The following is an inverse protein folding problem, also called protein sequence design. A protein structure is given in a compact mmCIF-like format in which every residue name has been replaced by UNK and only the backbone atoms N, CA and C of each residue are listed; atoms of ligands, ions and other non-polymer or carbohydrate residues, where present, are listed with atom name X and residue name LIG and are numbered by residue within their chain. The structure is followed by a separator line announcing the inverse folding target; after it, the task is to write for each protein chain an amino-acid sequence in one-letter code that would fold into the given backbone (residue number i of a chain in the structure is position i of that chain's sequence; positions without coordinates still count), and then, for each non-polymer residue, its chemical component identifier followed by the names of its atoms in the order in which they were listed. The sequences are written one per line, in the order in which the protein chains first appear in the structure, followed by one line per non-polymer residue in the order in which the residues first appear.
data_IF_912325985291
#
_entry.id   IF_912325985291
#
_cell.length_a   1.000
_cell.length_b   1.000
_cell.length_c   1.000
_cell.angle_alpha   90.00
_cell.angle_beta   90.00
_cell.angle_gamma   90.00
#
_symmetry.space_group_name_H-M   'P 1'
#
loop_
_entity.id
_entity.type
_entity.pdbx_description
1 polymer ?
#
# COMPACT_ATOMS: atom_id res chain seq x y z
N UNK A 1 -6.79 -67.83 16.91
CA UNK A 1 -6.47 -66.73 17.02
C UNK A 1 -6.54 -65.76 15.82
N UNK A 2 -7.34 -64.75 15.58
CA UNK A 2 -7.48 -63.69 14.33
C UNK A 2 -7.24 -62.05 14.94
N UNK A 3 -6.19 -62.41 14.17
CA UNK A 3 -5.07 -61.06 14.50
C UNK A 3 -6.01 -60.02 13.04
N UNK A 4 -6.50 -59.02 13.88
CA UNK A 4 -6.78 -58.07 12.92
C UNK A 4 -6.34 -56.76 12.98
N UNK A 5 -5.78 -56.74 11.45
CA UNK A 5 -4.54 -55.60 11.11
C UNK A 5 -5.50 -54.56 10.56
N UNK A 6 -5.13 -53.30 11.37
CA UNK A 6 -6.03 -52.06 10.98
C UNK A 6 -5.22 -51.25 10.29
N UNK A 7 -5.27 -51.01 9.25
CA UNK A 7 -4.82 -50.44 8.42
C UNK A 7 -5.08 -48.26 8.29
N UNK A 8 -4.43 -47.89 9.00
CA UNK A 8 -4.69 -46.49 9.56
C UNK A 8 -4.43 -45.45 8.07
N UNK A 9 -5.05 -45.46 7.09
CA UNK A 9 -4.27 -44.60 6.25
C UNK A 9 -4.53 -42.92 6.89
N UNK A 10 -3.14 -42.66 6.67
CA UNK A 10 -2.68 -41.00 6.96
C UNK A 10 -2.70 -40.21 5.42
N UNK A 11 -3.96 -39.62 5.37
CA UNK A 11 -3.62 -38.41 4.68
C UNK A 11 -3.17 -37.29 4.63
N UNK A 12 -2.02 -37.15 3.81
CA UNK A 12 -1.18 -35.83 3.88
C UNK A 12 -2.03 -35.05 2.97
N UNK A 13 -2.51 -33.44 4.32
CA UNK A 13 -3.33 -32.63 3.46
C UNK A 13 -1.91 -31.93 2.60
N UNK A 14 -1.97 -31.74 1.38
CA UNK A 14 -1.05 -30.96 0.16
C UNK A 14 -1.69 -29.56 0.97
N UNK A 15 -0.70 -28.92 1.52
CA UNK A 15 -0.31 -27.75 1.48
C UNK A 15 0.09 -27.18 0.77
N UNK A 16 -0.80 -25.87 -0.04
CA UNK A 16 -0.25 -25.07 -1.40
C UNK A 16 0.74 -24.10 -0.80
N UNK A 17 2.37 -24.40 -0.72
CA UNK A 17 3.19 -24.01 -1.50
C UNK A 17 3.01 -22.99 -2.25
N UNK A 18 2.71 -21.02 -1.66
CA UNK A 18 2.48 -20.64 -1.98
C UNK A 18 4.53 -19.50 -1.81
N UNK A 19 5.26 -19.88 -3.12
CA UNK A 19 6.32 -19.35 -3.36
C UNK A 19 6.58 -17.65 -4.05
N UNK A 20 5.85 -16.48 -3.61
CA UNK A 20 5.08 -16.06 -4.36
C UNK A 20 4.50 -14.79 -3.66
N UNK A 21 5.48 -13.27 -4.45
CA UNK A 21 4.74 -12.05 -3.89
C UNK A 21 3.17 -11.79 -3.69
N UNK A 22 2.58 -11.55 -2.48
CA UNK A 22 1.49 -10.91 -2.99
C UNK A 22 0.77 -9.76 -2.45
N UNK A 23 1.04 -8.99 -3.54
CA UNK A 23 0.83 -7.22 -3.53
C UNK A 23 -0.71 -7.62 -2.58
N UNK A 24 -0.78 -6.51 -1.78
CA UNK A 24 -2.24 -6.41 -1.43
C UNK A 24 -3.20 -5.09 -1.51
N UNK A 25 -2.20 -3.92 -1.49
CA UNK A 25 -2.06 -2.54 -2.23
C UNK A 25 -1.51 -2.25 -2.76
N UNK A 26 -2.11 -0.95 -3.45
CA UNK A 26 -3.15 -1.25 -4.32
C UNK A 26 -3.52 -2.79 -4.82
N UNK A 27 -4.59 -2.81 -5.15
CA UNK A 27 -5.59 -4.37 -5.18
C UNK A 27 -4.71 -5.06 -6.94
N UNK A 28 -3.98 -6.11 -6.48
CA UNK A 28 -3.21 -6.31 -8.02
C UNK A 28 -4.58 -7.08 -8.89
N UNK A 29 -4.13 -6.50 -10.29
CA UNK A 29 -5.12 -7.26 -11.44
C UNK A 29 -4.78 -8.62 -11.37
N UNK A 30 -4.59 -9.27 -11.35
CA UNK A 30 -4.03 -10.71 -11.18
C UNK A 30 -3.10 -11.08 -10.08
N UNK A 31 -2.81 -12.84 -9.59
CA UNK A 31 -2.04 -13.19 -8.61
C UNK A 31 -1.25 -13.82 -9.53
N UNK A 32 -0.84 -14.17 -11.08
CA UNK A 32 -0.08 -14.64 -11.73
C UNK A 32 0.89 -13.30 -11.47
N UNK A 33 2.69 -14.57 -11.36
CA UNK A 33 3.87 -13.35 -10.91
C UNK A 33 4.89 -13.46 -12.17
N UNK A 34 4.78 -14.60 -12.91
CA UNK A 34 6.41 -15.08 -13.55
C UNK A 34 6.55 -14.64 -15.18
N UNK A 35 5.39 -14.07 -15.55
CA UNK A 35 5.82 -13.45 -16.90
C UNK A 35 5.85 -11.70 -16.84
N UNK A 36 7.06 -11.39 -16.64
CA UNK A 36 7.02 -9.89 -17.46
C UNK A 36 6.09 -9.02 -18.15
N UNK A 37 5.52 -8.12 -17.97
CA UNK A 37 5.89 -6.92 -16.83
C UNK A 37 4.31 -6.95 -15.75
N UNK A 38 3.75 -7.81 -16.32
CA UNK A 38 2.29 -7.85 -14.85
C UNK A 38 2.05 -9.26 -14.84
N UNK A 39 2.81 -10.06 -14.56
CA UNK A 39 2.53 -11.78 -14.28
C UNK A 39 2.24 -13.03 -14.84
N UNK A 40 1.87 -12.55 -15.93
CA UNK A 40 1.10 -13.48 -17.15
C UNK A 40 1.19 -12.69 -18.54
N UNK A 41 1.76 -13.67 -19.55
CA UNK A 41 1.94 -13.11 -21.01
C UNK A 41 0.49 -12.97 -21.65
N UNK A 42 -0.45 -13.25 -20.83
CA UNK A 42 -1.81 -12.62 -21.41
C UNK A 42 -2.48 -11.52 -20.41
N UNK A 43 -1.35 -10.98 -19.84
CA UNK A 43 -2.14 -10.02 -18.73
C UNK A 43 -2.39 -8.94 -19.41
N UNK A 44 -3.71 -8.58 -18.77
CA UNK A 44 -5.07 -7.24 -19.72
C UNK A 44 -5.37 -6.89 -18.48
N UNK A 45 -5.19 -5.04 -18.75
CA UNK A 45 -5.94 -4.49 -17.86
C UNK A 45 -7.26 -5.19 -17.21
N UNK A 46 -7.39 -5.31 -15.87
CA UNK A 46 -8.87 -5.25 -14.98
C UNK A 46 -9.44 -4.35 -14.94
N UNK A 47 -10.87 -4.95 -14.15
CA UNK A 47 -11.80 -3.83 -13.74
C UNK A 47 -11.71 -3.45 -12.34
N UNK A 48 -10.35 -4.27 -11.32
CA UNK A 48 -9.93 -3.58 -9.95
C UNK A 48 -9.05 -2.12 -10.34
N UNK A 49 -9.83 -1.14 -10.23
CA UNK A 49 -9.16 0.37 -10.33
C UNK A 49 -9.23 1.09 -9.30
N UNK A 50 -8.20 0.97 -8.73
CA UNK A 50 -8.00 2.63 -7.61
C UNK A 50 -7.64 3.81 -7.97
N UNK A 51 -8.62 4.50 -7.31
CA UNK A 51 -8.17 6.25 -7.71
C UNK A 51 -7.26 7.17 -6.38
N UNK A 52 -6.31 7.67 -7.20
CA UNK A 52 -5.43 8.56 -6.26
C UNK A 52 -5.37 10.08 -7.02
N UNK A 53 -5.61 11.22 -5.95
CA UNK A 53 -5.10 11.80 -6.40
C UNK A 53 -3.56 12.70 -7.49
N UNK A 54 -3.59 13.26 -7.85
CA UNK A 54 -2.22 14.00 -8.60
C UNK A 54 -0.67 14.18 -7.10
N UNK A 55 -0.26 13.36 -7.10
CA UNK A 55 1.28 13.75 -6.11
C UNK A 55 0.73 12.95 -4.54
N UNK A 56 -0.20 12.48 -4.70
CA UNK A 56 -0.54 11.74 -3.53
C UNK A 56 0.57 10.64 -3.26
N UNK A 57 0.52 10.50 -1.86
CA UNK A 57 1.79 9.65 -1.39
C UNK A 57 1.20 8.44 -0.88
N UNK A 58 1.08 7.43 -1.56
CA UNK A 58 0.54 5.92 -1.31
C UNK A 58 0.99 4.55 -0.76
N UNK A 59 0.99 4.07 -0.14
CA UNK A 59 1.25 2.79 0.92
C UNK A 59 1.05 1.58 0.05
N UNK A 60 1.89 1.19 -0.40
CA UNK A 60 2.30 -0.55 -1.25
C UNK A 60 2.79 -1.56 -0.32
N UNK A 61 1.42 -2.58 -0.46
CA UNK A 61 1.51 -3.13 0.66
C UNK A 61 1.78 -4.52 -0.31
N UNK A 62 2.32 -5.94 0.37
CA UNK A 62 2.75 -6.97 -0.26
C UNK A 62 2.81 -7.99 0.58
N UNK A 63 2.75 -9.40 0.73
CA UNK A 63 3.51 -10.37 1.64
C UNK A 63 4.02 -11.05 0.35
N UNK A 64 5.45 -11.30 0.88
CA UNK A 64 6.42 -12.11 0.73
C UNK A 64 6.02 -13.64 1.37
N UNK A 65 5.77 -14.63 0.41
CA UNK A 65 5.18 -16.22 0.96
C UNK A 65 6.34 -17.26 0.84
N UNK A 66 7.35 -17.07 0.41
CA UNK A 66 8.75 -17.74 -0.17
C UNK A 66 9.66 -16.66 0.02
N UNK A 67 10.73 -16.73 1.10
CA UNK A 67 12.07 -15.68 0.94
C UNK A 67 12.56 -16.20 0.09
N UNK A 68 13.19 -14.76 -0.68
CA UNK A 68 13.68 -15.35 -2.17
C UNK A 68 15.50 -13.93 -1.70
N UNK A 69 16.70 -14.23 -2.15
CA UNK A 69 17.34 -13.06 -1.81
C UNK A 69 17.54 -11.64 -3.00
N UNK A 70 17.42 -10.57 -2.66
CA UNK A 70 17.42 -10.11 -3.41
C UNK A 70 17.30 -8.24 -2.89
N UNK A 71 16.04 -7.64 -3.42
CA UNK A 71 15.45 -6.74 -3.44
C UNK A 71 13.99 -6.28 -4.34
N UNK A 72 13.21 -5.48 -3.79
CA UNK A 72 12.10 -5.03 -5.12
C UNK A 72 12.42 -3.44 -5.47
N UNK A 73 11.31 -3.41 -6.30
CA UNK A 73 10.88 -2.12 -6.85
C UNK A 73 9.34 -2.26 -7.00
N UNK A 74 9.11 -0.41 -6.99
CA UNK A 74 7.98 -0.11 -7.02
C UNK A 74 8.40 0.76 -8.70
N UNK A 75 7.40 0.76 -10.00
CA UNK A 75 7.52 1.80 -11.18
C UNK A 75 6.27 1.59 -11.48
N UNK A 76 6.51 2.84 -12.28
CA UNK A 76 5.09 3.61 -12.48
C UNK A 76 4.72 4.02 -14.23
N UNK A 77 3.61 3.53 -14.88
CA UNK A 77 3.57 3.78 -16.12
C UNK A 77 2.37 4.60 -16.33
N UNK A 78 2.27 6.01 -17.15
CA UNK A 78 0.92 6.60 -17.31
C UNK A 78 -0.06 6.10 -18.20
N UNK A 79 0.35 5.27 -18.85
CA UNK A 79 -0.68 4.81 -20.59
C UNK A 79 0.13 3.39 -20.61
N UNK A 80 -0.50 2.30 -19.90
CA UNK A 80 -0.41 0.81 -20.11
C UNK A 80 0.96 -0.13 -19.21
N UNK A 81 1.75 -0.55 -20.17
CA UNK A 81 2.77 -1.65 -19.11
C UNK A 81 4.34 -1.58 -19.98
N UNK A 82 4.36 -0.37 -20.77
CA UNK A 82 5.50 -0.55 -22.04
C UNK A 82 6.70 0.30 -21.28
N UNK A 83 6.14 1.31 -20.58
CA UNK A 83 7.72 1.65 -19.83
C UNK A 83 8.49 0.87 -18.92
N UNK A 84 8.01 -0.24 -18.30
CA UNK A 84 8.23 -1.57 -17.63
C UNK A 84 9.41 -2.29 -18.37
N UNK A 85 10.91 -1.92 -18.08
CA UNK A 85 12.26 -2.75 -18.43
C UNK A 85 12.77 -3.62 -17.57
N UNK A 86 13.50 -4.31 -17.05
CA UNK A 86 13.73 -5.36 -16.42
C UNK A 86 15.21 -4.80 -15.90
N UNK A 87 15.55 -4.67 -14.70
CA UNK A 87 17.12 -4.23 -14.63
C UNK A 87 17.83 -5.46 -14.43
N UNK A 88 19.16 -4.93 -15.55
CA UNK A 88 20.21 -6.10 -15.96
C UNK A 88 21.24 -6.14 -13.99
N UNK A 89 21.77 -4.98 -13.88
CA UNK A 89 22.85 -4.74 -12.76
C UNK A 89 21.62 -3.54 -11.91
N UNK A 90 22.82 -3.67 -10.70
CA UNK A 90 22.38 -2.17 -9.81
C UNK A 90 21.96 -1.24 -10.07
N UNK A 91 23.04 -1.16 -11.42
CA UNK A 91 22.98 0.80 -11.61
C UNK A 91 22.40 0.95 -12.54
N UNK A 92 21.32 -0.07 -13.09
CA UNK A 92 20.00 0.21 -14.24
C UNK A 92 19.26 1.27 -13.36
N UNK A 93 18.84 2.29 -14.06
CA UNK A 93 17.70 3.53 -13.53
C UNK A 93 17.04 3.89 -14.27
N UNK A 94 15.65 4.07 -14.62
CA UNK A 94 14.22 3.70 -15.45
C UNK A 94 14.05 4.99 -15.09
N UNK A 95 13.27 5.83 -16.15
CA UNK A 95 12.58 6.82 -15.91
C UNK A 95 11.30 6.41 -15.00
N UNK A 96 10.39 5.04 -15.09
CA UNK A 96 9.39 4.45 -14.40
C UNK A 96 9.82 4.45 -13.37
N UNK A 97 10.99 4.11 -12.80
CA UNK A 97 10.92 3.73 -10.99
C UNK A 97 10.44 4.76 -10.34
N UNK A 98 9.85 4.57 -9.44
CA UNK A 98 9.26 5.09 -8.23
C UNK A 98 10.45 5.08 -7.09
N UNK A 99 10.63 3.61 -6.84
CA UNK A 99 11.54 3.44 -5.46
C UNK A 99 12.40 2.18 -6.02
N UNK A 100 13.58 2.06 -6.42
CA UNK A 100 14.47 1.19 -5.88
C UNK A 100 15.82 1.22 -6.01
N UNK A 101 16.60 0.38 -4.83
CA UNK A 101 16.16 -0.92 -4.08
C UNK A 101 15.24 -0.54 -2.48
N UNK A 102 14.52 -1.54 -2.65
CA UNK A 102 14.07 -1.79 -1.55
C UNK A 102 14.60 -2.96 -1.09
N UNK A 103 14.86 -3.11 0.03
CA UNK A 103 15.48 -3.81 0.95
C UNK A 103 14.35 -5.20 1.26
N UNK A 104 15.18 -6.30 1.10
CA UNK A 104 14.39 -7.58 1.49
C UNK A 104 14.80 -7.85 3.08
N UNK A 105 13.50 -8.75 3.62
CA UNK A 105 13.38 -9.07 4.89
C UNK A 105 12.94 -9.88 5.03
N UNK A 106 13.69 -10.81 4.76
CA UNK A 106 13.50 -12.44 4.48
C UNK A 106 11.94 -12.89 4.76
N UNK A 107 11.13 -12.65 4.36
CA UNK A 107 9.75 -12.78 4.06
C UNK A 107 8.99 -12.02 4.72
N UNK A 108 7.60 -12.04 4.93
CA UNK A 108 6.59 -11.67 5.50
C UNK A 108 6.11 -10.48 5.14
N UNK A 109 5.65 -9.43 5.72
CA UNK A 109 4.65 -8.18 5.37
C UNK A 109 5.57 -7.12 5.21
N UNK A 110 5.21 -6.87 3.85
CA UNK A 110 6.19 -5.26 3.30
C UNK A 110 5.72 -3.91 3.16
N UNK A 111 6.21 -3.34 3.71
CA UNK A 111 5.10 -1.64 3.54
C UNK A 111 6.03 -0.83 2.87
N UNK A 112 5.73 -0.08 1.11
CA UNK A 112 6.32 1.12 0.91
C UNK A 112 5.70 2.30 0.58
N UNK A 113 6.11 3.45 1.41
CA UNK A 113 5.37 4.77 0.90
C UNK A 113 6.07 4.98 -0.54
N UNK A 114 5.39 5.50 -1.72
CA UNK A 114 5.51 5.95 -2.90
C UNK A 114 5.08 7.32 -3.17
N UNK A 115 5.54 8.28 -4.03
CA UNK A 115 4.78 9.40 -4.44
C UNK A 115 4.21 9.29 -5.57
N UNK A 116 3.21 9.19 -5.95
CA UNK A 116 2.94 9.15 -7.45
C UNK A 116 3.00 10.71 -8.38
N UNK A 117 3.12 10.58 -9.54
CA UNK A 117 2.97 11.55 -10.48
C UNK A 117 1.82 12.67 -10.30
N UNK A 118 2.53 14.08 -11.10
CA UNK A 118 1.35 14.79 -10.63
C UNK A 118 0.20 15.17 -11.98
N UNK A 119 0.63 13.59 -13.16
CA UNK A 119 -0.03 13.76 -13.93
C UNK A 119 -0.81 13.24 -14.18
N UNK A 120 -2.36 13.24 -14.26
CA UNK A 120 -3.82 12.83 -14.48
C UNK A 120 -3.44 11.98 -15.77
N UNK A 121 -3.71 10.47 -15.31
CA UNK A 121 -3.81 9.40 -16.27
C UNK A 121 -4.96 8.50 -15.60
N UNK A 122 -5.54 7.63 -16.73
CA UNK A 122 -6.47 6.89 -16.64
C UNK A 122 -6.57 5.50 -17.23
N UNK A 123 -4.95 5.06 -17.95
CA UNK A 123 -5.15 3.57 -18.08
C UNK A 123 -3.85 3.34 -17.16
N UNK A 124 -3.08 4.31 -15.82
CA UNK A 124 -2.19 3.62 -15.86
C UNK A 124 -2.19 2.55 -14.62
N UNK A 125 -0.58 2.13 -14.79
CA UNK A 125 -0.23 0.78 -13.86
C UNK A 125 0.88 1.20 -13.09
N UNK A 126 0.55 0.94 -11.93
CA UNK A 126 1.79 0.80 -10.71
C UNK A 126 2.12 -1.05 -11.11
N UNK A 127 3.44 -0.74 -10.87
CA UNK A 127 4.30 -2.03 -11.17
C UNK A 127 5.26 -2.46 -9.50
N UNK A 128 4.77 -3.49 -8.88
CA UNK A 128 5.63 -4.25 -7.72
C UNK A 128 6.43 -5.27 -8.97
N UNK A 129 7.77 -5.59 -8.87
CA UNK A 129 8.88 -6.62 -8.68
C UNK A 129 9.79 -6.84 -8.13
N UNK A 130 9.80 -8.05 -7.67
CA UNK A 130 10.82 -8.65 -6.85
C UNK A 130 12.25 -8.88 -7.75
N UNK A 131 13.15 -8.65 -7.66
CA UNK A 131 14.43 -9.40 -8.37
C UNK A 131 14.44 -10.04 -7.27
N UNK A 132 14.75 -11.45 -7.75
CA UNK A 132 15.34 -12.52 -6.47
C UNK A 132 16.29 -13.03 -6.70
N UNK A 133 17.42 -12.13 -7.23
CA UNK A 133 18.76 -12.80 -7.27
C UNK A 133 19.63 -11.65 -6.96
N UNK A 134 20.98 -11.80 -6.10
CA UNK A 134 22.06 -10.99 -5.62
C UNK A 134 23.16 -11.30 -6.72
N UNK A 135 22.52 -12.11 -8.19
CA UNK A 135 24.33 -12.58 -8.92
C UNK A 135 23.41 -11.14 -10.01
N UNK A 136 24.33 -10.52 -10.22
CA UNK A 136 24.52 -9.69 -11.70
C UNK A 136 25.11 -10.90 -12.81
N UNK A 137 24.56 -10.72 -13.87
CA UNK A 137 23.21 -10.01 -14.12
C UNK A 137 22.36 -10.65 -13.76
N UNK A 138 21.44 -9.67 -13.51
CA UNK A 138 20.01 -10.07 -13.00
C UNK A 138 19.20 -10.77 -13.55
N UNK A 139 18.34 -12.17 -13.68
CA UNK A 139 17.73 -12.89 -14.55
C UNK A 139 16.79 -13.58 -13.73
N UNK A 140 15.99 -13.06 -12.59
CA UNK A 140 15.26 -14.06 -12.12
C UNK A 140 14.07 -12.29 -11.30
N UNK A 141 12.61 -12.56 -11.80
CA UNK A 141 12.12 -11.58 -11.42
C UNK A 141 10.87 -12.08 -10.92
N UNK A 142 9.73 -11.53 -10.33
CA UNK A 142 8.49 -11.42 -9.82
C UNK A 142 7.82 -10.36 -10.17
N UNK A 143 6.51 -10.61 -10.60
CA UNK A 143 6.25 -8.96 -11.05
C UNK A 143 4.83 -8.81 -11.03
N UNK A 144 4.31 -8.31 -10.30
CA UNK A 144 2.72 -7.85 -10.05
C UNK A 144 2.24 -6.60 -10.92
N UNK A 145 1.07 -6.07 -10.84
CA UNK A 145 0.95 -4.75 -11.39
C UNK A 145 -0.82 -4.74 -10.81
N UNK A 146 -1.11 -3.28 -10.52
CA UNK A 146 -1.86 -2.64 -10.37
C UNK A 146 -2.56 -1.60 -10.99
N UNK A 147 -3.64 -1.97 -11.32
CA UNK A 147 -3.98 -0.78 -12.26
C UNK A 147 -5.00 0.08 -11.50
N UNK A 148 -4.63 1.53 -12.24
CA UNK A 148 -4.63 2.84 -11.23
C UNK A 148 -5.34 3.88 -11.88
N UNK A 149 -5.81 4.64 -11.39
CA UNK A 149 -6.37 6.51 -12.25
C UNK A 149 -5.59 7.65 -11.24
N UNK A 150 -5.22 8.34 -11.78
CA UNK A 150 -4.65 9.63 -11.38
C UNK A 150 -5.74 10.26 -12.04
N UNK A 151 -6.66 11.16 -10.86
CA UNK A 151 -7.55 12.38 -11.48
C UNK A 151 -7.97 13.35 -10.74
N UNK A 152 -8.00 14.78 -10.66
CA UNK A 152 -8.48 15.54 -10.00
C UNK A 152 -6.86 16.75 -10.17
N UNK A 153 -7.09 18.25 -10.06
CA UNK A 153 -6.51 18.84 -10.18
C UNK A 153 -5.23 18.57 -8.69
N UNK A 154 -3.89 18.38 -8.97
CA UNK A 154 -2.98 18.76 -7.58
C UNK A 154 -3.25 19.49 -6.89
N UNK A 155 -3.32 19.67 -5.81
CA UNK A 155 -3.12 20.53 -4.84
C UNK A 155 -1.90 20.42 -3.92
N UNK A 156 -1.00 21.37 -5.17
CA UNK A 156 0.03 21.94 -5.19
C UNK A 156 0.49 22.34 -3.48
N UNK A 157 0.82 21.74 -2.74
CA UNK A 157 1.35 22.25 -1.54
C UNK A 157 2.32 23.59 -1.84
N UNK A 158 2.23 24.39 -2.29
CA UNK A 158 2.99 25.38 -2.17
C UNK A 158 3.39 25.99 -0.82
N UNK A 159 5.06 25.40 -0.86
CA UNK A 159 6.02 25.88 0.59
C UNK A 159 5.72 27.39 0.72
N UNK A 160 4.96 27.94 1.16
CA UNK A 160 4.81 29.29 1.59
C UNK A 160 5.91 29.48 2.14
N UNK A 161 7.38 29.91 1.86
CA UNK A 161 8.40 30.45 2.55
C UNK A 161 8.20 31.85 2.27
N UNK A 162 7.29 32.61 3.08
CA UNK A 162 7.69 34.19 3.82
C UNK A 162 7.97 34.12 5.08
N UNK A 163 9.06 34.54 5.31
CA UNK A 163 9.09 35.53 6.13
C UNK A 163 10.76 36.27 6.33
N UNK A 164 10.96 37.45 5.96
CA UNK A 164 11.83 38.62 6.32
C UNK A 164 11.99 39.03 7.39
N UNK A 165 12.76 39.20 8.05
CA UNK A 165 13.32 40.34 9.17
C UNK A 165 12.42 40.35 10.20
N UNK A 166 13.02 40.18 11.58
CA UNK A 166 12.55 40.36 12.48
C UNK A 166 13.23 41.85 12.90
N UNK A 167 12.31 43.14 13.33
CA UNK A 167 12.31 43.90 13.97
C UNK A 167 11.54 44.15 15.58
N UNK A 168 11.86 44.43 16.85
CA UNK A 168 11.17 44.71 17.80
C UNK A 168 10.98 46.31 18.13
N UNK A 169 9.35 46.46 18.50
CA UNK A 169 9.58 47.70 18.95
C UNK A 169 8.29 47.30 20.52
N UNK A 170 9.07 47.44 21.28
CA UNK A 170 8.20 47.86 23.41
C UNK A 170 7.15 48.44 23.04
N UNK A 171 6.22 48.50 23.44
CA UNK A 171 5.20 50.08 24.19
C UNK A 171 3.78 49.51 24.81
N UNK A 172 3.92 49.39 25.63
CA UNK A 172 2.58 50.02 27.02
C UNK A 172 1.30 50.17 27.49
N UNK A 173 1.05 48.61 28.62
CA UNK A 173 -0.11 49.29 29.15
C UNK A 173 -1.58 49.79 28.69
N UNK A 174 -2.21 48.86 29.14
CA UNK A 174 -3.44 49.34 30.12
C UNK A 174 -4.16 48.43 31.01
N UNK A 175 -4.02 48.91 31.79
CA UNK A 175 -4.82 47.92 33.40
C UNK A 175 -6.08 48.09 32.89
N UNK A 176 -6.61 46.69 33.84
CA UNK A 176 -8.04 46.03 34.30
C UNK A 176 -8.50 45.47 34.68
N UNK A 177 -8.84 45.17 36.12
CA UNK A 177 -8.64 44.85 37.48
C UNK A 177 -10.40 44.26 37.33
N UNK A 178 -10.29 42.77 37.22
CA UNK A 178 -11.47 42.02 38.30
C UNK A 178 -11.06 41.28 38.62
N UNK A 179 -11.41 41.37 40.32
CA UNK A 179 -11.84 40.28 41.43
C UNK A 179 -12.34 39.57 41.31
N UNK A 180 -12.15 38.36 41.47
CA UNK A 180 -13.10 37.27 42.71
C UNK A 180 -12.57 35.56 42.45
N UNK A 181 -12.13 34.92 43.55
CA UNK A 181 -13.15 33.85 43.94
C UNK A 181 -12.70 32.37 43.75
N UNK A 182 -11.70 31.87 44.84
CA UNK A 182 -11.38 30.70 45.15
C UNK A 182 -12.26 29.45 44.91
N UNK A 183 -12.06 28.47 45.13
CA UNK A 183 -12.63 26.86 45.39
C UNK A 183 -12.89 25.57 44.19
N UNK A 184 -11.66 24.92 44.18
CA UNK A 184 -11.73 23.87 44.59
C UNK A 184 -12.96 22.93 44.81
N UNK A 185 -12.53 21.45 44.63
CA UNK A 185 -13.40 19.75 44.62
C UNK A 185 -14.26 19.20 43.89
N UNK A 186 -13.56 17.91 43.20
CA UNK A 186 -14.09 16.81 43.15
C UNK A 186 -15.37 16.52 42.47
N UNK A 187 -15.43 15.47 41.38
CA UNK A 187 -15.79 14.19 41.93
C UNK A 187 -17.29 13.77 40.81
N UNK A 188 -16.99 12.83 40.78
CA UNK A 188 -18.48 11.51 39.85
C UNK A 188 -18.81 11.80 38.44
N UNK A 189 -18.68 10.70 37.91
CA UNK A 189 -18.80 9.41 37.98
C UNK A 189 -20.36 9.04 37.12
N UNK A 190 -20.43 8.76 35.95
CA UNK A 190 -21.54 7.72 35.07
C UNK A 190 -22.77 8.23 34.83
N UNK A 191 -23.00 8.23 33.79
CA UNK A 191 -24.50 7.18 32.91
C UNK A 191 -23.89 6.45 32.01
N UNK A 192 -24.27 5.37 32.33
CA UNK A 192 -24.73 3.91 31.34
C UNK A 192 -26.16 4.40 30.83
N UNK A 193 -26.13 4.17 29.11
CA UNK A 193 -27.50 4.02 29.11
C UNK A 193 -27.64 3.39 27.31
N UNK A 194 -27.56 1.74 27.14
CA UNK A 194 -28.07 1.70 25.59
C UNK A 194 -29.67 1.52 25.16
N UNK A 195 -29.51 2.13 23.87
CA UNK A 195 -31.59 2.62 23.60
C UNK A 195 -31.30 1.30 22.56
N UNK A 196 -32.51 0.05 22.90
CA UNK A 196 -32.54 -0.69 22.26
C UNK A 196 -33.34 -0.51 21.22
N UNK A 197 -33.51 -0.72 19.99
CA UNK A 197 -33.99 -1.64 19.04
C UNK A 197 -35.19 -1.23 18.32
N UNK A 198 -35.17 -1.27 16.85
CA UNK A 198 -35.79 -2.04 16.12
C UNK A 198 -35.54 -3.03 14.60
N UNK A 199 -36.14 -4.14 14.77
CA UNK A 199 -36.16 -5.20 14.06
C UNK A 199 -37.70 -4.89 13.04
N UNK A 200 -37.68 -5.22 11.36
CA UNK A 200 -38.38 -4.61 10.60
C UNK A 200 -38.38 -5.95 10.09
N UNK A 201 -39.31 -7.16 10.29
CA UNK A 201 -39.57 -7.80 9.09
C UNK A 201 -39.65 -7.55 8.05
N UNK A 202 -39.34 -8.55 6.67
CA UNK A 202 -39.74 -8.92 5.69
C UNK A 202 -40.61 -8.82 4.96
N UNK A 203 -41.35 -8.44 3.89
CA UNK A 203 -42.58 -8.74 2.89
C UNK A 203 -42.23 -9.62 1.89
N UNK A 204 -42.54 -10.52 1.93
CA UNK A 204 -42.81 -11.29 0.56
C UNK A 204 -44.06 -11.08 0.30
N UNK A 205 -44.41 -11.38 -1.10
CA UNK A 205 -45.82 -10.94 -1.91
C UNK A 205 -46.02 -10.88 -2.88
N UNK A 206 -46.39 -11.89 -3.80
CA UNK A 206 -46.18 -11.66 -5.12
C UNK A 206 -45.74 -12.54 -6.61
#
# INVERSE_FOLDING_TARGET
MRTVVTLTSLLLLAGTAQAHIAMTKPVPRSLDQKAGPCGSTTSVRGSNVTTYAPGETITVEWDETVDHPGHYRVAFDDDGVDAFANPNNPNDNFPSTLVEPIADKVGGHYTQEVTLPMTPCTNCTLQLMQVMTTTVPYNSFYYQCADIVITGEGSGSGSGSGSGDADEVEGGCSTGSGSGGVLLLLGLAALIGPLRGRSSRSRHGG
#
